data_IF_870153148432
#
_entry.id   IF_870153148432
#
_cell.length_a   1.000
_cell.length_b   1.000
_cell.length_c   1.000
_cell.angle_alpha   90.00
_cell.angle_beta   90.00
_cell.angle_gamma   90.00
#
_symmetry.space_group_name_H-M   'P 1'
#
loop_
_entity.id
_entity.type
_entity.pdbx_description
1 polymer ?
#
# COMPACT_ATOMS: atom_id res chain seq x y z
N UNK A 1 2.18 -0.25 -14.49
CA UNK A 1 1.32 0.19 -13.16
C UNK A 1 1.85 -0.08 -11.49
N UNK A 2 2.64 0.44 -10.65
CA UNK A 2 2.77 0.15 -9.41
C UNK A 2 2.14 -0.18 -8.91
N UNK A 3 1.87 -1.21 -7.76
CA UNK A 3 0.96 -1.09 -7.19
C UNK A 3 1.98 -1.30 -5.63
N UNK A 4 1.62 -0.98 -4.62
CA UNK A 4 1.31 -1.06 -3.28
C UNK A 4 0.67 -2.04 -2.19
N UNK A 5 0.96 -2.94 -1.31
CA UNK A 5 0.19 -3.80 -0.50
C UNK A 5 0.90 -3.55 0.80
N UNK A 6 0.57 -2.60 1.81
CA UNK A 6 0.51 -2.46 3.16
C UNK A 6 -0.19 -3.56 3.93
N UNK A 7 0.60 -4.61 4.55
CA UNK A 7 0.02 -5.51 5.07
C UNK A 7 0.78 -6.41 5.71
N UNK A 8 0.39 -6.52 7.25
CA UNK A 8 1.31 -7.08 8.56
C UNK A 8 0.98 -9.22 8.33
N UNK A 9 -0.55 -9.36 7.51
CA UNK A 9 -0.85 -10.65 6.96
C UNK A 9 -0.02 -11.22 5.94
N UNK A 10 0.89 -11.97 5.97
CA UNK A 10 1.87 -12.98 4.71
C UNK A 10 0.87 -13.03 4.22
N UNK A 11 -0.67 -14.07 4.50
CA UNK A 11 -1.61 -14.47 3.46
C UNK A 11 -2.40 -13.64 2.94
N UNK A 12 -2.65 -12.40 3.85
CA UNK A 12 -3.09 -11.78 2.64
C UNK A 12 -2.79 -10.76 1.39
N UNK A 13 -1.13 -10.53 1.68
CA UNK A 13 -0.55 -10.00 1.05
C UNK A 13 -0.14 -10.87 0.09
N UNK A 14 0.03 -12.80 0.11
CA UNK A 14 -0.08 -13.52 -0.98
C UNK A 14 -1.35 -13.33 -1.47
N UNK A 15 -2.89 -13.34 -1.19
CA UNK A 15 -3.77 -13.49 -1.49
C UNK A 15 -3.96 -12.48 -2.56
N UNK A 16 -3.82 -10.92 -2.02
CA UNK A 16 -3.82 -10.02 -3.36
C UNK A 16 -2.76 -9.94 -4.07
N UNK A 17 -1.67 -10.32 -4.14
CA UNK A 17 -0.51 -10.31 -4.99
C UNK A 17 -0.62 -11.63 -6.35
N UNK A 18 -1.53 -12.83 -5.53
CA UNK A 18 -1.62 -13.73 -6.45
C UNK A 18 -2.88 -13.16 -7.39
N UNK A 19 -3.88 -12.64 -6.79
CA UNK A 19 -4.94 -12.18 -7.53
C UNK A 19 -5.00 -11.21 -8.54
N UNK A 20 -3.92 -9.88 -7.96
CA UNK A 20 -3.23 -9.11 -9.06
C UNK A 20 -2.47 -9.60 -10.35
N UNK A 21 -1.61 -10.38 -10.24
CA UNK A 21 -0.72 -11.07 -11.06
C UNK A 21 -1.80 -12.08 -11.89
N UNK A 22 -3.05 -12.60 -11.20
CA UNK A 22 -4.18 -13.10 -12.01
C UNK A 22 -4.99 -12.57 -12.99
N UNK A 23 -5.04 -10.94 -12.46
CA UNK A 23 -5.72 -9.88 -13.91
C UNK A 23 -4.21 -9.05 -14.16
N UNK A 24 -3.67 -10.40 -14.80
CA UNK A 24 -2.12 -9.29 -15.57
C UNK A 24 -1.68 -8.59 -14.93
N UNK A 25 -1.45 -7.85 -14.08
CA UNK A 25 -0.45 -7.26 -13.35
C UNK A 25 1.11 -7.84 -12.99
N UNK A 26 1.90 -7.00 -13.40
CA UNK A 26 3.14 -8.04 -13.48
C UNK A 26 4.02 -7.93 -11.60
N UNK A 27 4.03 -9.37 -11.37
CA UNK A 27 4.89 -9.44 -10.21
C UNK A 27 6.18 -8.24 -9.70
N UNK A 28 6.76 -8.20 -10.80
CA UNK A 28 7.85 -6.88 -10.08
C UNK A 28 7.41 -5.36 -10.39
N UNK A 29 6.08 -5.06 -10.30
CA UNK A 29 5.37 -3.71 -9.75
C UNK A 29 4.25 -3.89 -8.48
N UNK A 30 4.51 -4.83 -7.82
CA UNK A 30 3.78 -5.26 -6.88
C UNK A 30 4.74 -4.91 -6.01
N UNK A 31 4.72 -4.36 -4.92
CA UNK A 31 5.92 -4.16 -3.84
C UNK A 31 4.74 -4.27 -2.64
N UNK A 32 5.66 -4.76 -1.88
CA UNK A 32 4.68 -5.27 -0.04
C UNK A 32 5.77 -4.72 0.64
N UNK A 33 5.15 -3.84 1.40
CA UNK A 33 5.62 -2.95 2.69
C UNK A 33 4.89 -3.48 4.25
N UNK A 34 5.52 -2.67 5.05
CA UNK A 34 4.76 -3.43 6.79
C UNK A 34 4.63 -2.13 7.71
N UNK A 35 5.05 -1.05 7.09
CA UNK A 35 5.16 0.32 7.80
C UNK A 35 4.82 1.86 7.14
N UNK A 36 4.08 2.81 7.63
CA UNK A 36 3.67 3.53 7.05
C UNK A 36 5.04 4.43 6.67
N UNK A 37 6.07 4.51 7.29
CA UNK A 37 7.33 5.13 6.75
C UNK A 37 7.62 4.32 5.54
N UNK A 38 7.50 3.44 4.93
CA UNK A 38 7.96 2.55 4.20
C UNK A 38 6.86 2.83 2.93
N UNK A 39 5.45 2.99 3.55
CA UNK A 39 4.98 3.72 2.54
C UNK A 39 5.09 4.43 1.86
N UNK A 40 5.69 6.04 3.27
CA UNK A 40 6.00 7.40 2.55
C UNK A 40 7.05 7.38 1.12
N UNK A 41 8.24 6.30 1.57
CA UNK A 41 9.10 6.37 0.74
C UNK A 41 8.62 5.36 -0.47
N UNK A 42 7.94 4.59 -0.31
CA UNK A 42 7.72 3.89 -1.96
C UNK A 42 6.29 4.73 -2.56
N UNK A 43 5.63 5.60 -1.78
CA UNK A 43 4.60 6.37 -3.28
C UNK A 43 5.70 7.63 -3.81
N UNK A 44 6.58 8.13 -3.06
CA UNK A 44 7.90 8.85 -3.38
C UNK A 44 8.38 8.30 -4.79
N UNK A 45 8.87 6.99 -4.43
CA UNK A 45 9.78 6.35 -5.45
C UNK A 45 9.24 5.65 -6.61
N UNK A 46 7.95 5.33 -6.32
CA UNK A 46 7.22 4.24 -7.08
C UNK A 46 6.30 5.03 -8.37
N UNK A 47 5.21 6.20 -7.62
CA UNK A 47 4.19 6.80 -8.03
C UNK A 47 3.47 5.92 -8.20
N UNK A 48 2.59 4.93 -7.07
CA UNK A 48 1.90 3.84 -7.73
C UNK A 48 0.21 4.44 -8.10
N UNK A 49 -0.12 3.47 -8.95
CA UNK A 49 -1.35 3.89 -9.42
C UNK A 49 -2.73 3.22 -8.21
N UNK A 50 -2.52 2.21 -7.57
CA UNK A 50 -3.04 1.60 -6.24
C UNK A 50 -1.84 1.38 -5.50
N UNK A 51 -3.23 1.81 -3.99
CA UNK A 51 -1.50 1.38 -2.76
C UNK A 51 -3.35 0.56 -1.75
N UNK A 52 -2.94 -0.65 -1.62
CA UNK A 52 -3.74 -1.95 -0.71
C UNK A 52 -3.24 -1.01 0.77
N UNK A 53 -3.95 -1.05 1.93
CA UNK A 53 -3.94 -0.81 3.37
C UNK A 53 -4.65 -1.27 4.01
N UNK A 54 -3.76 -2.20 4.41
CA UNK A 54 -4.81 -3.16 6.14
C UNK A 54 -4.50 -1.98 7.04
N UNK A 55 -5.90 -1.66 7.72
CA UNK A 55 -6.04 -0.66 8.54
C UNK A 55 -4.95 -1.09 9.79
N UNK A 56 -5.15 -2.02 10.31
CA UNK A 56 -4.47 -2.92 11.22
C UNK A 56 -2.79 -2.56 11.37
N UNK A 57 -2.05 -1.88 10.38
CA UNK A 57 -1.09 -1.54 10.22
C UNK A 57 -0.68 0.03 10.46
N UNK A 58 -1.99 1.11 11.02
CA UNK A 58 -1.86 2.16 11.28
C UNK A 58 -2.53 2.77 12.18
N UNK A 59 -3.65 1.85 12.84
CA UNK A 59 -5.13 2.38 13.68
C UNK A 59 -3.97 2.24 15.40
N UNK A 60 -3.38 1.90 15.60
CA UNK A 60 -2.70 0.92 17.02
C UNK A 60 -1.99 2.60 17.59
N UNK A 61 -1.76 3.60 16.61
CA UNK A 61 -0.92 4.81 16.88
C UNK A 61 -2.08 5.93 16.41
N UNK A 62 -1.85 7.33 17.05
CA UNK A 62 -2.32 8.37 16.28
C UNK A 62 -1.83 8.83 15.30
N UNK A 63 -0.25 8.84 15.61
CA UNK A 63 0.80 9.49 14.42
C UNK A 63 0.98 8.99 13.52
N UNK A 64 0.52 7.27 13.22
CA UNK A 64 0.70 6.48 11.94
C UNK A 64 -0.74 7.13 10.93
N UNK A 65 -1.91 7.04 12.05
CA UNK A 65 -3.02 7.28 11.06
C UNK A 65 -2.66 9.37 10.75
N UNK A 66 -2.42 9.96 11.35
CA UNK A 66 -1.79 11.06 10.60
C UNK A 66 -1.10 10.87 9.92
N UNK A 67 -0.03 10.52 9.73
CA UNK A 67 0.60 10.27 8.46
C UNK A 67 0.22 9.94 7.37
N UNK A 68 -0.76 8.40 7.38
CA UNK A 68 -1.58 7.81 6.50
C UNK A 68 -2.37 9.05 5.85
N UNK A 69 -3.00 9.63 6.71
CA UNK A 69 -3.75 11.16 6.22
C UNK A 69 -2.73 12.21 5.04
N UNK A 70 -1.81 12.13 6.10
CA UNK A 70 -0.82 13.25 4.88
C UNK A 70 0.05 12.07 3.76
N UNK A 71 0.15 11.36 3.19
CA UNK A 71 0.51 10.70 2.20
C UNK A 71 -0.62 10.25 1.31
N UNK A 72 -1.79 10.45 1.75
CA UNK A 72 -3.14 9.86 1.18
C UNK A 72 -3.45 11.26 0.18
N UNK A 73 -3.16 12.70 0.91
CA UNK A 73 -3.44 13.87 -0.13
C UNK A 73 -2.37 14.30 -0.54
N UNK A 74 -0.93 13.76 -0.37
CA UNK A 74 0.17 14.29 -1.08
C UNK A 74 0.09 13.74 -2.71
N UNK A 75 -0.47 12.13 -2.88
CA UNK A 75 -0.68 11.67 -3.59
C UNK A 75 -2.41 11.67 -4.32
N UNK A 76 -2.70 12.49 -4.97
CA UNK A 76 -4.06 12.68 -5.47
C UNK A 76 -4.44 11.71 -6.56
N UNK A 77 -3.29 11.40 -7.59
CA UNK A 77 -3.52 10.90 -8.60
C UNK A 77 -3.98 8.79 -7.99
N UNK A 78 -3.29 8.77 -6.90
CA UNK A 78 -2.98 7.01 -6.82
C UNK A 78 -4.57 6.99 -5.92
N UNK A 79 -4.89 5.69 -6.32
CA UNK A 79 -5.76 4.89 -5.48
C UNK A 79 -5.90 4.31 -4.45
N UNK A 80 -6.10 4.89 -3.19
CA UNK A 80 -5.94 4.23 -1.45
C UNK A 80 -6.92 3.57 -1.34
N UNK A 81 -6.80 2.16 -1.06
CA UNK A 81 -7.91 1.26 -0.68
C UNK A 81 -7.34 1.02 0.71
N UNK A 82 -8.24 1.44 1.56
CA UNK A 82 -8.06 0.58 3.22
C UNK A 82 -9.09 -0.42 3.06
N UNK A 83 -9.01 -1.45 3.34
CA UNK A 83 -9.79 -2.90 4.37
C UNK A 83 -9.23 -2.64 5.59
#
# INVERSE_FOLDING_TARGET
>A
MSTIIMDLCSYTRLGLSGYLVSRGVKKREINDIETVDELAIACGAHQPSVVFINEDCFIHTPSDSQQIKQIINQHPDTLFIVF
#
